data_IF_168285022167
#
_entry.id   IF_168285022167
#
_cell.length_a   1.000
_cell.length_b   1.000
_cell.length_c   1.000
_cell.angle_alpha   90.00
_cell.angle_beta   90.00
_cell.angle_gamma   90.00
#
_symmetry.space_group_name_H-M   'P 1'
#
loop_
_entity.id
_entity.type
_entity.pdbx_description
1 polymer ?
#
# COMPACT_ATOMS: atom_id res chain seq x y z
N UNK A 1 51.02 10.18 26.41
CA UNK A 1 51.90 9.32 25.29
C UNK A 1 51.81 7.99 26.23
N UNK A 2 51.57 6.89 26.05
CA UNK A 2 52.03 5.60 26.48
C UNK A 2 51.22 4.24 26.57
N UNK A 3 50.93 3.96 25.45
CA UNK A 3 49.96 2.71 25.26
C UNK A 3 50.75 1.29 25.92
N UNK A 4 50.10 0.97 26.55
CA UNK A 4 50.45 -0.74 27.28
C UNK A 4 48.79 -1.83 27.13
N UNK A 5 48.91 -2.28 26.37
CA UNK A 5 48.53 -3.75 26.29
C UNK A 5 49.12 -4.92 26.95
N UNK A 6 47.82 -5.60 27.25
CA UNK A 6 48.31 -7.55 27.51
C UNK A 6 47.39 -7.33 29.16
N UNK A 7 46.89 -8.51 29.15
CA UNK A 7 46.66 -9.89 29.19
C UNK A 7 44.91 -10.09 29.26
N UNK A 8 44.98 -11.61 28.45
CA UNK A 8 43.79 -12.35 28.82
C UNK A 8 43.04 -12.57 29.41
N UNK A 9 41.69 -12.56 29.68
CA UNK A 9 40.99 -13.48 30.33
C UNK A 9 40.04 -14.56 29.50
N UNK A 10 40.74 -15.41 29.64
CA UNK A 10 39.66 -16.76 29.23
C UNK A 10 38.35 -17.04 29.34
N UNK A 11 37.48 -16.92 28.44
CA UNK A 11 36.20 -17.27 28.58
C UNK A 11 35.60 -18.29 27.71
N UNK A 12 35.26 -19.63 27.68
CA UNK A 12 34.78 -20.83 26.98
C UNK A 12 34.40 -20.31 26.03
N UNK A 13 33.97 -21.09 24.75
CA UNK A 13 33.25 -20.78 23.81
C UNK A 13 31.81 -21.46 24.72
N UNK A 14 30.74 -21.12 24.64
CA UNK A 14 29.37 -21.28 24.20
C UNK A 14 29.32 -21.51 23.17
N UNK A 15 29.04 -22.55 22.64
CA UNK A 15 28.34 -22.92 22.01
C UNK A 15 27.29 -22.71 21.80
N UNK A 16 26.89 -21.61 21.76
CA UNK A 16 25.46 -21.23 20.89
C UNK A 16 24.91 -21.94 19.79
N UNK A 17 24.56 -23.65 19.69
CA UNK A 17 24.05 -24.62 18.57
C UNK A 17 22.52 -24.00 18.97
N UNK A 18 21.60 -22.91 18.33
CA UNK A 18 20.54 -22.53 18.20
C UNK A 18 21.09 -21.58 16.78
N UNK A 19 21.00 -22.19 15.89
CA UNK A 19 20.36 -22.09 14.67
C UNK A 19 18.96 -20.71 15.07
N UNK A 20 19.15 -19.23 14.88
CA UNK A 20 18.33 -18.71 14.46
C UNK A 20 18.14 -18.90 13.01
N UNK A 21 17.68 -19.46 12.34
CA UNK A 21 17.44 -19.86 11.52
C UNK A 21 16.71 -18.24 11.19
N UNK A 22 16.93 -17.63 9.82
CA UNK A 22 16.12 -16.89 9.67
C UNK A 22 14.38 -16.89 9.44
N UNK A 23 14.05 -16.47 10.35
CA UNK A 23 12.26 -16.34 10.01
C UNK A 23 12.64 -15.49 9.47
N UNK A 24 12.42 -15.52 8.08
CA UNK A 24 12.18 -14.73 7.00
C UNK A 24 10.26 -14.14 7.30
N UNK A 25 10.51 -13.26 7.82
CA UNK A 25 9.07 -12.58 7.97
C UNK A 25 8.15 -12.60 6.77
N UNK A 26 6.84 -13.79 7.34
CA UNK A 26 6.68 -14.10 6.16
C UNK A 26 5.82 -13.14 4.70
N UNK A 27 6.25 -12.93 3.66
CA UNK A 27 6.25 -12.19 2.70
C UNK A 27 4.76 -11.91 2.47
N UNK A 28 4.18 -10.25 2.29
CA UNK A 28 2.92 -10.02 2.17
C UNK A 28 2.30 -10.86 1.30
N UNK A 29 1.32 -10.82 0.88
CA UNK A 29 0.80 -12.18 -0.63
C UNK A 29 -0.47 -10.70 -0.91
N UNK A 30 -0.19 -10.26 -2.30
CA UNK A 30 -0.48 -9.41 -3.37
C UNK A 30 -1.13 -10.28 -4.23
N UNK A 31 -2.93 -9.96 -4.07
CA UNK A 31 -3.78 -10.75 -4.88
C UNK A 31 -4.52 -9.81 -6.04
N UNK A 32 -4.46 -9.94 -7.60
CA UNK A 32 -5.44 -9.10 -8.19
C UNK A 32 -6.69 -9.22 -8.02
N UNK A 33 -7.18 -8.13 -7.99
CA UNK A 33 -8.65 -8.35 -8.09
C UNK A 33 -9.25 -7.32 -9.23
N UNK A 34 -10.12 -7.87 -9.89
CA UNK A 34 -11.46 -7.32 -10.45
C UNK A 34 -12.29 -6.29 -10.07
N UNK A 35 -12.13 -5.26 -9.72
CA UNK A 35 -13.05 -4.23 -8.96
C UNK A 35 -13.76 -3.20 -10.34
N UNK A 36 -13.61 -3.48 -11.51
CA UNK A 36 -14.49 -2.52 -12.43
C UNK A 36 -15.80 -1.74 -12.41
N UNK A 37 -16.75 -3.31 -12.47
CA UNK A 37 -17.87 -3.23 -12.04
C UNK A 37 -18.61 -2.11 -11.16
N UNK A 38 -18.27 -2.22 -9.92
CA UNK A 38 -17.98 -1.49 -8.43
C UNK A 38 -17.87 -0.06 -8.83
N UNK A 39 -16.52 0.33 -9.40
CA UNK A 39 -16.36 1.70 -9.43
C UNK A 39 -16.91 2.47 -10.55
N UNK A 40 -16.86 1.95 -11.74
CA UNK A 40 -17.98 2.11 -12.69
C UNK A 40 -19.02 2.29 -12.88
N UNK A 41 -19.45 1.58 -11.84
CA UNK A 41 -21.00 1.76 -11.44
C UNK A 41 -21.39 3.61 -10.77
N UNK A 42 -20.44 3.86 -9.49
CA UNK A 42 -20.42 4.81 -9.02
C UNK A 42 -20.10 6.27 -10.13
N UNK A 43 -18.80 5.58 -10.60
CA UNK A 43 -18.61 7.13 -11.92
C UNK A 43 -18.94 7.15 -12.58
N UNK A 44 -19.99 6.18 -13.19
CA UNK A 44 -20.79 6.25 -14.63
C UNK A 44 -22.17 7.31 -13.72
N UNK A 45 -22.30 6.90 -12.54
CA UNK A 45 -23.92 7.75 -11.74
C UNK A 45 -23.41 9.61 -11.73
N UNK A 46 -21.71 8.97 -11.80
CA UNK A 46 -21.17 10.88 -11.64
C UNK A 46 -21.03 11.44 -12.95
N UNK A 47 -21.46 11.35 -14.01
CA UNK A 47 -20.90 11.54 -14.78
C UNK A 47 -19.67 11.34 -15.67
N UNK A 48 -18.50 10.59 -14.82
CA UNK A 48 -17.28 10.66 -15.22
C UNK A 48 -16.76 9.18 -16.20
N UNK A 49 -16.02 9.28 -16.94
CA UNK A 49 -15.37 8.00 -17.58
C UNK A 49 -15.41 7.28 -16.90
N UNK A 50 -14.94 5.98 -17.21
CA UNK A 50 -15.75 4.60 -17.13
C UNK A 50 -13.80 4.29 -16.80
N UNK A 51 -13.48 3.80 -15.64
CA UNK A 51 -11.71 3.05 -15.50
C UNK A 51 -11.97 1.91 -17.25
N UNK A 52 -10.63 1.37 -17.17
CA UNK A 52 -10.32 0.45 -17.87
C UNK A 52 -9.34 0.11 -17.23
N UNK A 53 -9.01 -1.44 -17.76
CA UNK A 53 -7.78 -1.89 -16.88
C UNK A 53 -6.73 -1.65 -17.23
N UNK A 54 -5.48 -1.20 -15.88
CA UNK A 54 -4.31 -1.02 -16.42
C UNK A 54 -3.26 -1.78 -17.52
N UNK A 55 -2.68 -1.37 -18.17
CA UNK A 55 -2.01 -2.29 -18.88
C UNK A 55 -0.62 -1.98 -19.07
N UNK A 56 -0.01 -0.35 -19.03
CA UNK A 56 0.97 -0.13 -18.44
C UNK A 56 2.30 -0.28 -17.15
N UNK A 57 3.08 -0.80 -16.91
CA UNK A 57 3.90 -1.53 -16.34
C UNK A 57 3.59 -0.47 -14.89
N UNK A 58 3.87 0.79 -15.35
CA UNK A 58 4.17 1.23 -14.27
C UNK A 58 2.45 2.47 -13.37
N UNK A 59 1.15 1.07 -14.04
CA UNK A 59 -0.12 1.76 -13.53
C UNK A 59 -0.53 0.01 -12.75
N UNK A 60 0.17 -0.76 -13.29
CA UNK A 60 -0.34 -2.10 -13.23
C UNK A 60 0.51 -2.43 -11.19
N UNK A 61 -0.56 -2.84 -10.24
CA UNK A 61 -0.13 -3.29 -9.06
C UNK A 61 0.88 -4.34 -9.15
N UNK A 62 1.72 -4.70 -8.39
CA UNK A 62 2.88 -6.12 -8.34
C UNK A 62 2.01 -7.21 -7.67
N UNK A 63 1.79 -7.95 -9.07
CA UNK A 63 1.15 -9.10 -7.95
C UNK A 63 2.09 -10.44 -7.85
N UNK A 64 2.80 -9.72 -6.23
CA UNK A 64 3.82 -10.43 -5.31
C UNK A 64 4.35 -10.19 -4.09
N UNK A 65 4.61 -11.29 -3.27
CA UNK A 65 5.18 -11.32 -2.19
C UNK A 65 6.26 -10.04 -2.21
N UNK A 66 5.84 -8.98 -1.51
CA UNK A 66 7.03 -7.75 -1.38
C UNK A 66 8.39 -8.23 -0.82
N UNK A 67 9.17 -8.53 -1.70
CA UNK A 67 11.06 -8.86 -1.06
C UNK A 67 10.88 -7.95 -0.29
N UNK A 68 11.77 -7.96 0.96
CA UNK A 68 11.82 -7.00 1.71
C UNK A 68 13.49 -6.12 0.90
N UNK A 69 13.09 -4.99 0.40
CA UNK A 69 14.34 -4.64 -0.27
C UNK A 69 15.93 -4.76 0.75
N UNK A 70 16.42 -4.98 -0.06
CA UNK A 70 17.78 -5.59 1.18
C UNK A 70 18.85 -4.80 0.41
N UNK A 71 18.84 -4.05 -0.41
CA UNK A 71 19.85 -3.06 -1.13
C UNK A 71 19.32 -2.20 -0.87
N UNK A 72 20.67 -1.19 -0.34
CA UNK A 72 20.31 0.21 0.38
C UNK A 72 20.19 1.31 -1.00
N UNK A 73 19.76 1.05 -2.17
CA UNK A 73 19.54 1.92 -3.34
C UNK A 73 17.83 2.10 -3.75
N UNK A 74 16.94 1.52 -3.17
CA UNK A 74 16.09 0.87 -3.57
C UNK A 74 14.45 2.20 -3.87
N UNK A 75 14.50 2.63 -4.91
CA UNK A 75 12.86 2.76 -5.15
C UNK A 75 12.00 2.04 -4.90
N UNK A 76 11.16 2.09 -3.56
CA UNK A 76 10.32 0.99 -3.58
C UNK A 76 9.78 0.71 -4.68
N UNK A 77 8.78 -0.51 -4.43
CA UNK A 77 8.08 -0.97 -6.03
C UNK A 77 7.13 0.08 -6.35
N UNK A 78 6.43 0.48 -5.08
CA UNK A 78 5.39 1.79 -5.44
C UNK A 78 5.77 2.79 -5.62
N UNK A 79 7.18 3.58 -5.71
CA UNK A 79 7.36 4.60 -5.90
C UNK A 79 7.85 4.33 -7.43
N UNK A 80 8.10 3.22 -8.32
CA UNK A 80 8.38 3.17 -9.64
C UNK A 80 6.52 3.08 -10.43
N UNK A 81 5.50 3.27 -9.14
CA UNK A 81 4.03 3.13 -10.05
C UNK A 81 3.81 4.78 -10.22
N UNK A 82 2.63 4.92 -10.58
CA UNK A 82 2.30 6.24 -11.37
C UNK A 82 0.39 6.17 -11.06
N UNK A 83 0.09 7.35 -10.75
CA UNK A 83 -1.31 7.45 -10.36
C UNK A 83 -1.56 8.01 -8.73
N UNK A 84 -2.56 7.76 -8.47
CA UNK A 84 -2.99 8.11 -7.36
C UNK A 84 -3.83 6.85 -6.52
N UNK A 85 -2.81 6.76 -5.55
CA UNK A 85 -3.24 5.14 -4.39
C UNK A 85 -5.13 5.38 -3.54
N UNK A 86 -5.59 4.47 -3.83
CA UNK A 86 -6.39 4.42 -3.14
C UNK A 86 -6.50 2.99 -1.73
N UNK A 87 -6.93 3.06 -0.86
CA UNK A 87 -6.53 2.51 0.41
C UNK A 87 -8.12 1.83 1.13
N UNK A 88 -8.27 0.78 1.21
CA UNK A 88 -9.45 0.65 1.87
C UNK A 88 -8.65 -0.66 3.00
N UNK A 89 -9.12 -0.18 4.39
CA UNK A 89 -8.63 -1.72 5.50
C UNK A 89 -9.08 -2.59 5.45
N UNK A 90 -9.33 -3.73 5.02
CA UNK A 90 -9.59 -4.91 4.71
C UNK A 90 -9.47 -5.64 5.78
N UNK A 91 -10.57 -5.93 7.15
CA UNK A 91 -10.38 -6.87 7.63
C UNK A 91 -11.06 -8.37 7.24
N UNK A 92 -9.91 -9.21 7.74
CA UNK A 92 -10.31 -10.85 7.25
C UNK A 92 -10.34 -11.30 5.85
N UNK A 93 -9.46 -10.20 5.09
CA UNK A 93 -8.50 -10.58 3.75
C UNK A 93 -10.13 -10.89 2.56
N UNK A 94 -10.83 -10.30 2.68
CA UNK A 94 -12.39 -9.97 1.75
C UNK A 94 -12.20 -9.61 0.81
N UNK A 95 -12.51 -9.95 -0.22
CA UNK A 95 -12.28 -9.81 -1.38
C UNK A 95 -13.88 -8.67 -2.03
N UNK A 96 -13.74 -7.92 -0.92
CA UNK A 96 -15.23 -7.24 -1.25
C UNK A 96 -15.14 -5.60 -1.87
N UNK A 97 -15.11 -5.55 -3.24
CA UNK A 97 -14.78 -4.30 -3.95
C UNK A 97 -16.08 -3.42 -3.93
N UNK A 98 -17.05 -3.89 -3.56
CA UNK A 98 -18.38 -2.87 -2.48
C UNK A 98 -17.77 -2.15 -1.49
N UNK A 99 -17.84 -2.85 -0.53
CA UNK A 99 -17.75 -2.26 0.42
C UNK A 99 -16.22 -1.28 0.54
N UNK A 100 -15.36 -1.85 -0.30
CA UNK A 100 -14.12 -0.37 -0.91
C UNK A 100 -14.76 0.30 -1.37
N UNK A 101 -15.47 0.17 -2.09
CA UNK A 101 -16.48 1.72 -3.17
C UNK A 101 -17.08 2.56 -2.25
N UNK A 102 -17.84 1.73 -1.37
CA UNK A 102 -18.68 2.64 -0.42
C UNK A 102 -17.49 3.07 0.94
N UNK A 103 -16.72 2.77 0.93
CA UNK A 103 -15.64 3.35 2.37
C UNK A 103 -15.10 4.52 1.27
N UNK A 104 -15.21 4.26 0.16
CA UNK A 104 -14.07 5.64 -0.56
C UNK A 104 -15.00 6.87 -1.04
N UNK A 105 -16.22 6.56 -1.17
CA UNK A 105 -17.46 7.06 -1.46
C UNK A 105 -17.56 7.82 -0.25
N UNK A 106 -17.75 7.39 0.75
CA UNK A 106 -18.16 8.37 2.31
C UNK A 106 -16.74 9.06 2.54
N UNK A 107 -15.63 9.19 1.94
CA UNK A 107 -14.82 10.39 1.74
C UNK A 107 -15.14 11.58 1.79
N UNK A 108 -16.05 11.58 0.63
CA UNK A 108 -16.88 12.38 0.41
C UNK A 108 -17.61 13.69 1.18
N UNK A 109 -17.60 13.05 2.40
CA UNK A 109 -18.13 13.97 3.78
C UNK A 109 -16.68 14.37 4.34
N UNK A 110 -15.13 13.81 4.23
CA UNK A 110 -14.77 15.03 4.91
C UNK A 110 -14.49 16.25 4.10
N UNK A 111 -15.13 16.91 3.03
CA UNK A 111 -14.57 17.84 2.35
C UNK A 111 -16.19 18.72 2.90
N UNK A 112 -16.87 18.32 3.20
CA UNK A 112 -18.27 18.62 4.06
C UNK A 112 -19.02 19.07 2.69
N UNK A 113 -18.86 17.46 2.19
CA UNK A 113 -20.31 17.14 1.03
C UNK A 113 -19.85 18.73 -0.32
N UNK A 114 -19.11 19.16 -0.30
CA UNK A 114 -18.16 20.19 -1.46
C UNK A 114 -17.21 19.17 -2.30
N UNK A 115 -16.74 19.95 -3.10
CA UNK A 115 -15.66 19.55 -4.14
C UNK A 115 -14.50 19.60 -3.31
N UNK A 116 -13.70 18.01 -3.23
CA UNK A 116 -12.16 18.66 -2.57
C UNK A 116 -11.55 19.98 -3.31
N UNK A 117 -10.77 20.79 -2.00
CA UNK A 117 -10.13 21.68 -2.38
C UNK A 117 -9.11 21.03 -3.25
N UNK A 118 -7.73 21.66 -3.75
CA UNK A 118 -7.28 21.58 -4.34
C UNK A 118 -6.06 21.14 -3.44
N UNK A 119 -5.55 20.10 -3.89
CA UNK A 119 -4.21 19.67 -3.12
C UNK A 119 -2.71 20.15 -3.13
N UNK A 120 -2.79 20.68 -1.93
CA UNK A 120 -1.02 21.48 -1.85
C UNK A 120 -0.52 20.83 -1.22
N UNK A 121 0.66 20.73 -0.90
CA UNK A 121 1.86 19.92 -0.38
C UNK A 121 1.65 19.41 1.19
N UNK A 122 2.07 18.09 1.07
CA UNK A 122 1.50 17.29 2.22
C UNK A 122 1.34 17.07 3.52
N UNK A 123 1.72 18.65 4.07
CA UNK A 123 1.28 18.82 5.62
C UNK A 123 0.77 20.15 5.42
N UNK A 124 0.16 20.76 4.71
CA UNK A 124 -0.96 22.15 4.32
C UNK A 124 -2.19 22.26 4.65
N UNK A 125 -2.58 21.13 4.00
CA UNK A 125 -4.34 20.91 3.96
C UNK A 125 -4.59 19.86 5.06
N UNK A 126 -4.99 19.50 6.06
CA UNK A 126 -5.42 18.55 7.55
C UNK A 126 -6.58 17.63 6.98
N UNK A 127 -7.33 17.69 6.09
CA UNK A 127 -8.53 17.24 5.07
C UNK A 127 -7.86 15.89 4.38
N UNK A 128 -7.00 15.75 3.61
CA UNK A 128 -5.92 14.63 3.30
C UNK A 128 -6.04 13.76 4.02
N UNK A 129 -7.01 12.96 4.58
CA UNK A 129 -6.36 11.39 5.23
C UNK A 129 -6.53 10.45 3.68
N UNK A 130 -6.07 8.62 4.12
CA UNK A 130 -5.98 7.91 3.27
C UNK A 130 -7.66 7.77 2.70
N UNK A 131 -8.69 8.07 3.39
CA UNK A 131 -10.01 8.06 3.24
C UNK A 131 -10.53 8.93 1.86
N UNK A 132 -9.91 9.97 2.28
CA UNK A 132 -10.22 11.14 1.36
C UNK A 132 -9.42 11.01 -0.01
N UNK A 133 -8.23 10.85 0.19
CA UNK A 133 -7.29 10.19 -1.03
C UNK A 133 -8.25 9.58 -1.88
N UNK A 134 -8.67 8.25 -1.61
CA UNK A 134 -9.12 7.24 -2.02
C UNK A 134 -10.55 8.03 -2.65
N UNK A 135 -11.27 8.54 -1.89
CA UNK A 135 -12.37 9.19 -2.61
C UNK A 135 -11.67 10.25 -4.22
N UNK A 136 -10.69 10.94 -3.76
CA UNK A 136 -10.67 11.40 -4.97
C UNK A 136 -9.76 10.72 -5.86
N UNK A 137 -9.20 9.69 -6.10
CA UNK A 137 -8.75 8.82 -6.86
C UNK A 137 -10.74 8.49 -7.24
N UNK A 138 -10.61 7.66 -6.87
CA UNK A 138 -12.21 7.06 -7.63
C UNK A 138 -12.97 8.16 -8.24
N UNK A 139 -13.12 9.55 -7.79
CA UNK A 139 -13.93 10.44 -8.82
C UNK A 139 -12.73 11.69 -9.91
N UNK A 140 -11.43 11.20 -9.67
CA UNK A 140 -10.67 11.91 -10.90
C UNK A 140 -11.94 11.87 -12.30
N UNK A 141 -11.58 13.35 -12.62
CA UNK A 141 -12.36 13.51 -13.68
C UNK A 141 -11.37 13.51 -15.16
N UNK A 142 -10.06 12.33 -15.00
CA UNK A 142 -9.14 12.52 -16.04
C UNK A 142 -9.71 11.73 -16.96
N UNK A 143 -9.26 12.19 -18.50
CA UNK A 143 -10.01 11.06 -19.48
C UNK A 143 -9.15 9.71 -19.52
N UNK A 144 -9.69 8.64 -19.99
CA UNK A 144 -8.71 7.49 -20.24
C UNK A 144 -8.62 7.40 -19.05
N UNK A 145 -9.09 6.74 -17.90
CA UNK A 145 -8.57 6.59 -16.50
C UNK A 145 -8.31 5.23 -16.66
N UNK A 146 -7.40 4.57 -15.95
CA UNK A 146 -6.90 3.30 -15.59
C UNK A 146 -6.92 2.80 -14.19
N UNK A 147 -7.41 1.63 -13.84
CA UNK A 147 -7.51 0.78 -12.50
C UNK A 147 -6.63 -0.46 -12.26
N UNK A 148 -5.57 -0.78 -11.17
CA UNK A 148 -5.29 -1.79 -10.94
C UNK A 148 -5.69 -2.09 -9.53
N UNK A 149 -6.25 -3.23 -9.20
CA UNK A 149 -6.39 -3.28 -7.50
C UNK A 149 -5.53 -5.09 -7.54
N UNK A 150 -5.15 -5.04 -6.14
CA UNK A 150 -4.56 -6.10 -5.19
C UNK A 150 -5.47 -5.86 -3.81
N UNK A 151 -5.98 -7.21 -3.21
CA UNK A 151 -6.12 -7.25 -2.22
C UNK A 151 -4.53 -8.04 -1.15
N UNK A 152 -4.06 -6.88 -0.79
CA UNK A 152 -2.62 -7.17 0.24
C UNK A 152 -2.67 -8.00 0.98
N UNK A 153 -2.61 -8.85 1.66
CA UNK A 153 -2.48 -10.00 3.03
C UNK A 153 -1.71 -10.18 3.38
N UNK A 154 -1.46 -9.34 4.65
CA UNK A 154 0.02 -9.71 5.60
C UNK A 154 -0.28 -10.22 6.17
N UNK A 155 0.97 -11.09 6.82
CA UNK A 155 1.10 -11.83 7.46
C UNK A 155 0.51 -11.86 9.14
N UNK A 156 -0.15 -12.90 9.79
CA UNK A 156 -0.57 -12.58 11.27
C UNK A 156 0.85 -13.07 11.59
N UNK A 157 1.01 -11.69 12.30
CA UNK A 157 2.39 -12.25 13.41
C UNK A 157 2.11 -13.14 14.50
N UNK A 158 2.71 -14.38 13.82
CA UNK A 158 2.64 -15.58 14.86
C UNK A 158 3.41 -15.01 16.25
N UNK A 159 2.24 -14.70 17.81
CA UNK A 159 2.63 -14.61 18.61
C UNK A 159 3.46 -15.73 19.12
N UNK A 160 4.41 -15.90 20.29
CA UNK A 160 5.27 -17.27 20.65
C UNK A 160 4.74 -17.67 21.54
#
# INVERSE_FOLDING_TARGET
>A
MARVAFFSLVSVPLLFNQTIAQQKAATPEAQKLDCLEAMNGLRTAAGLAEFKEASIATQVLPEKTVERATDSDETTQAGKLTGTFAYYPVADGKKDCNAAVEYWKAGFSLFKNELPPEFTETNKTAVYSDKAVSFVALYNPKPNPVVSCVLLQCPTATVP
#
